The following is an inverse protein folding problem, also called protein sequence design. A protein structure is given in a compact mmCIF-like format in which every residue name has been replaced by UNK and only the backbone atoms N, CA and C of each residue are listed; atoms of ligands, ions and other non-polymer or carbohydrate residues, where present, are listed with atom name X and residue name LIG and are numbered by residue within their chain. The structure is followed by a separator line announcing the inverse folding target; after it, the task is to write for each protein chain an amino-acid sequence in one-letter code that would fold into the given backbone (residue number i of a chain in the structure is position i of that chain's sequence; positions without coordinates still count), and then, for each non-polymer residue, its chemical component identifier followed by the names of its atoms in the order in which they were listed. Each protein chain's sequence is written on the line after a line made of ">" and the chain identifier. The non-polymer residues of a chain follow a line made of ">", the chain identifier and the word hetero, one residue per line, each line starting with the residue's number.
data_IF_399311426946
#
_entry.id   IF_399311426946
#
_cell.length_a   1.000
_cell.length_b   1.000
_cell.length_c   1.000
_cell.angle_alpha   90.00
_cell.angle_beta   90.00
_cell.angle_gamma   90.00
#
_symmetry.space_group_name_H-M   'P 1'
#
loop_
_entity.id
_entity.type
_entity.pdbx_description
1 polymer ?
#
# COMPACT_ATOMS: atom_id res chain seq x y z
N UNK A 1 40.81 -30.49 -17.04
CA UNK A 1 40.64 -29.73 -15.93
C UNK A 1 40.45 -28.13 -16.47
N UNK A 2 39.32 -27.81 -17.66
CA UNK A 2 39.18 -25.94 -17.75
C UNK A 2 37.30 -26.45 -17.20
N UNK A 3 37.28 -27.47 -16.98
CA UNK A 3 35.80 -27.45 -16.52
C UNK A 3 35.45 -27.63 -15.36
N UNK A 4 36.48 -28.29 -14.61
CA UNK A 4 36.44 -28.07 -13.19
C UNK A 4 36.77 -26.56 -12.55
N UNK A 5 37.52 -25.79 -13.01
CA UNK A 5 37.37 -24.39 -12.67
C UNK A 5 36.05 -23.31 -12.67
N UNK A 6 35.20 -24.03 -13.25
CA UNK A 6 33.74 -23.20 -13.71
C UNK A 6 32.83 -23.65 -12.57
N UNK A 7 33.28 -24.56 -12.29
CA UNK A 7 32.29 -25.70 -11.65
C UNK A 7 31.89 -24.87 -10.01
N UNK A 8 33.29 -24.21 -9.51
CA UNK A 8 33.30 -24.29 -8.44
C UNK A 8 32.55 -22.58 -7.70
N UNK A 9 32.52 -21.48 -8.99
CA UNK A 9 31.92 -20.16 -8.23
C UNK A 9 30.52 -20.79 -8.90
N UNK A 10 30.04 -21.27 -9.64
CA UNK A 10 28.77 -21.31 -9.91
C UNK A 10 28.01 -22.08 -8.48
N UNK A 11 28.83 -23.32 -8.28
CA UNK A 11 28.29 -23.71 -7.03
C UNK A 11 28.37 -23.02 -5.33
N UNK A 12 28.94 -22.22 -5.78
CA UNK A 12 29.32 -21.08 -4.01
C UNK A 12 28.31 -19.99 -4.67
N UNK A 13 27.98 -19.76 -5.43
CA UNK A 13 26.59 -18.55 -6.33
C UNK A 13 25.70 -19.24 -5.88
N UNK A 14 25.44 -20.27 -6.30
CA UNK A 14 24.07 -21.15 -5.60
C UNK A 14 24.02 -21.64 -4.47
N UNK A 15 24.95 -21.76 -3.37
CA UNK A 15 24.67 -21.46 -2.07
C UNK A 15 24.70 -20.11 -1.28
N UNK A 16 25.45 -19.64 -1.51
CA UNK A 16 25.22 -17.82 -1.19
C UNK A 16 23.54 -18.02 -1.79
N UNK A 17 23.16 -17.56 -2.79
CA UNK A 17 21.79 -17.36 -3.13
C UNK A 17 20.95 -18.36 -2.10
N UNK A 18 20.85 -19.80 -2.41
CA UNK A 18 20.10 -20.21 -1.25
C UNK A 18 19.66 -20.20 -0.11
N UNK A 19 21.29 -19.61 0.71
CA UNK A 19 21.10 -19.10 1.90
C UNK A 19 20.37 -17.77 2.10
N UNK A 20 20.46 -17.11 0.99
CA UNK A 20 19.78 -15.73 0.88
C UNK A 20 18.42 -15.81 0.93
N UNK A 21 17.44 -16.65 0.08
CA UNK A 21 16.79 -16.84 0.10
C UNK A 21 16.09 -17.80 1.52
N UNK A 22 16.58 -18.52 2.04
CA UNK A 22 16.61 -19.44 3.11
C UNK A 22 16.13 -17.86 4.50
N UNK A 23 17.01 -17.68 4.36
CA UNK A 23 16.96 -16.15 5.63
C UNK A 23 15.71 -15.33 4.90
N UNK A 24 15.66 -14.84 3.67
CA UNK A 24 14.73 -14.06 3.58
C UNK A 24 13.06 -14.64 4.09
N UNK A 25 12.93 -15.95 3.93
CA UNK A 25 11.94 -16.78 4.20
C UNK A 25 11.72 -16.68 5.75
N UNK A 26 12.81 -16.65 6.25
CA UNK A 26 12.57 -16.99 7.90
C UNK A 26 12.01 -15.58 8.15
N UNK A 27 12.99 -14.31 7.76
CA UNK A 27 12.03 -13.06 7.94
C UNK A 27 10.84 -12.94 7.61
N UNK A 28 10.50 -13.26 6.34
CA UNK A 28 8.85 -13.18 6.14
C UNK A 28 8.14 -13.40 7.21
N UNK A 29 8.41 -15.29 7.64
CA UNK A 29 7.54 -15.70 8.67
C UNK A 29 7.46 -15.05 10.25
N UNK A 30 8.57 -14.46 10.31
CA UNK A 30 9.02 -13.83 12.01
C UNK A 30 7.67 -12.42 11.56
N UNK A 31 8.13 -11.79 10.64
CA UNK A 31 7.07 -10.71 10.26
C UNK A 31 5.65 -10.98 10.42
N UNK A 32 5.33 -12.17 9.99
CA UNK A 32 3.59 -12.85 9.71
C UNK A 32 3.39 -13.61 10.89
N UNK A 33 4.01 -13.71 11.98
CA UNK A 33 3.71 -13.89 13.31
C UNK A 33 3.07 -12.92 13.96
N UNK A 34 4.58 -11.89 13.41
CA UNK A 34 4.20 -10.68 14.42
C UNK A 34 3.14 -9.63 13.98
N UNK A 35 2.36 -10.23 12.74
CA UNK A 35 1.62 -9.54 12.46
C UNK A 35 -0.08 -9.58 13.13
N UNK A 36 0.22 -11.26 13.36
CA UNK A 36 -0.94 -11.57 14.39
C UNK A 36 -1.09 -10.79 15.77
N UNK A 37 0.08 -10.94 16.02
CA UNK A 37 0.54 -10.43 17.58
C UNK A 37 0.03 -8.82 17.35
N UNK A 38 0.55 -8.17 16.73
CA UNK A 38 0.27 -6.31 16.25
C UNK A 38 -1.04 -7.12 16.08
N UNK A 39 -1.95 -7.08 15.24
CA UNK A 39 -3.42 -7.38 15.40
C UNK A 39 -4.33 -7.39 16.67
N UNK A 40 -3.98 -8.54 17.36
CA UNK A 40 -4.38 -8.55 18.49
C UNK A 40 -4.18 -7.21 19.41
N UNK A 41 -3.07 -7.24 19.72
CA UNK A 41 -2.18 -5.96 20.65
C UNK A 41 -2.90 -4.60 20.53
N UNK A 42 -3.16 -4.12 19.07
CA UNK A 42 -3.47 -2.84 18.76
C UNK A 42 -4.81 -2.97 18.34
N UNK A 43 -5.67 -3.84 18.22
CA UNK A 43 -6.85 -4.24 17.32
C UNK A 43 -7.84 -3.43 18.71
N UNK A 44 -7.41 -3.81 19.93
CA UNK A 44 -8.23 -3.28 20.80
C UNK A 44 -8.13 -1.96 21.38
N UNK A 45 -7.00 -1.08 20.59
CA UNK A 45 -7.21 0.15 21.08
C UNK A 45 -8.09 0.69 19.69
N UNK A 46 -7.67 0.16 18.83
CA UNK A 46 -8.64 0.88 17.25
C UNK A 46 -10.08 1.36 17.72
N UNK A 47 -10.56 0.06 18.21
CA UNK A 47 -11.70 -0.12 18.82
C UNK A 47 -12.49 -0.02 17.48
N UNK A 48 -12.68 -0.92 16.41
CA UNK A 48 -13.50 -0.90 15.41
C UNK A 48 -14.59 -1.37 15.44
N UNK A 49 -15.39 -0.80 14.25
CA UNK A 49 -16.79 -1.12 15.00
C UNK A 49 -16.99 -2.90 14.34
N UNK A 50 -17.91 -3.53 15.28
CA UNK A 50 -18.19 -5.12 14.92
C UNK A 50 -19.54 -5.09 13.63
N UNK A 51 -19.84 -4.33 13.19
CA UNK A 51 -20.87 -3.63 12.34
C UNK A 51 -20.63 -3.10 10.80
N UNK A 52 -20.53 -3.69 9.75
CA UNK A 52 -20.66 -2.56 8.68
C UNK A 52 -21.53 -1.67 8.75
N UNK A 53 -21.26 -0.67 7.90
CA UNK A 53 -22.36 -0.16 7.31
C UNK A 53 -23.54 -0.53 6.52
N UNK A 54 -24.91 -0.15 6.84
CA UNK A 54 -25.54 -0.44 6.44
C UNK A 54 -26.19 -1.07 4.70
N UNK A 55 -25.37 0.48 4.48
CA UNK A 55 -25.49 1.16 2.95
C UNK A 55 -24.20 1.14 2.69
N UNK A 56 -23.87 0.15 1.35
CA UNK A 56 -22.96 0.26 1.00
C UNK A 56 -22.75 0.73 -0.97
N UNK A 57 -21.49 1.57 -1.66
CA UNK A 57 -22.20 1.96 -2.20
C UNK A 57 -21.68 0.91 -3.51
N UNK A 58 -22.45 0.83 -4.70
CA UNK A 58 -22.18 0.22 -5.76
C UNK A 58 -20.83 -0.09 -6.30
N UNK A 59 -20.12 -0.49 -6.65
CA UNK A 59 -19.07 -1.13 -7.25
C UNK A 59 -19.02 -1.31 -8.78
N UNK A 60 -19.93 -1.20 -9.02
CA UNK A 60 -20.17 -1.28 -10.78
C UNK A 60 -19.44 -0.37 -11.88
N UNK A 61 -18.46 0.91 -11.22
CA UNK A 61 -17.84 1.73 -11.53
C UNK A 61 -16.16 1.32 -11.56
N UNK A 62 -16.16 0.46 -10.59
CA UNK A 62 -14.88 -0.38 -10.43
C UNK A 62 -13.94 0.53 -9.48
N UNK A 63 -14.83 1.62 -8.79
CA UNK A 63 -14.29 2.64 -7.72
C UNK A 63 -15.71 3.09 -6.89
N UNK A 64 -15.16 2.91 -5.42
CA UNK A 64 -16.00 3.39 -4.63
C UNK A 64 -15.74 4.48 -3.48
N UNK A 65 -16.02 5.35 -3.13
CA UNK A 65 -15.90 6.62 -1.80
C UNK A 65 -16.46 5.81 -1.03
N UNK A 66 -16.02 6.31 0.36
CA UNK A 66 -17.12 6.04 1.36
C UNK A 66 -16.57 7.15 2.44
N UNK A 67 -17.36 7.83 3.08
CA UNK A 67 -16.46 9.19 3.66
C UNK A 67 -16.70 8.29 5.35
N UNK A 68 -16.18 8.61 6.38
CA UNK A 68 -16.24 8.12 7.81
C UNK A 68 -16.21 7.16 8.25
N UNK A 69 -15.70 5.73 7.33
CA UNK A 69 -15.68 4.67 7.56
C UNK A 69 -15.46 4.05 9.35
N UNK A 70 -14.08 4.75 9.70
CA UNK A 70 -13.50 5.11 10.66
C UNK A 70 -14.03 6.07 12.27
N UNK A 71 -14.65 5.69 13.64
CA UNK A 71 -14.82 6.41 14.42
C UNK A 71 -13.67 7.11 14.53
N UNK A 72 -14.22 8.54 14.98
CA UNK A 72 -12.56 9.75 15.02
C UNK A 72 -11.77 8.84 15.69
N UNK A 73 -11.78 8.34 17.19
CA UNK A 73 -10.93 7.78 18.19
C UNK A 73 -9.95 6.90 17.24
N UNK A 74 -10.87 6.16 16.16
CA UNK A 74 -9.94 4.64 15.86
C UNK A 74 -8.82 5.95 14.94
N UNK A 75 -9.77 6.65 14.01
CA UNK A 75 -8.87 7.42 13.00
C UNK A 75 -7.34 8.53 13.41
N UNK A 76 -7.86 9.32 14.19
CA UNK A 76 -7.04 9.76 15.20
C UNK A 76 -5.76 8.98 15.36
N UNK A 77 -5.49 7.91 16.25
CA UNK A 77 -4.84 7.07 16.40
C UNK A 77 -3.78 6.30 15.28
N UNK A 78 -4.65 6.05 13.94
CA UNK A 78 -4.11 5.94 12.28
C UNK A 78 -3.27 7.22 11.83
N UNK A 79 -3.90 8.56 12.13
CA UNK A 79 -2.96 9.91 11.57
C UNK A 79 -2.03 9.81 12.41
N UNK A 80 -1.86 9.93 14.04
CA UNK A 80 -0.89 9.97 14.90
C UNK A 80 0.06 8.62 14.38
N UNK A 81 0.21 7.63 14.49
CA UNK A 81 1.06 6.24 13.77
C UNK A 81 1.52 6.62 12.64
N UNK A 82 0.71 7.74 11.57
CA UNK A 82 1.64 7.79 9.95
C UNK A 82 2.43 8.87 10.57
N UNK A 83 2.44 9.63 11.21
CA UNK A 83 2.85 10.87 11.79
C UNK A 83 4.35 10.86 12.62
N UNK A 84 4.31 9.72 13.13
CA UNK A 84 5.57 9.22 13.56
C UNK A 84 6.57 8.69 12.66
N UNK A 85 7.14 9.56 12.47
CA UNK A 85 8.13 9.58 10.97
C UNK A 85 9.19 8.65 11.20
N UNK A 86 9.29 7.73 10.22
CA UNK A 86 10.35 6.79 9.54
C UNK A 86 11.20 7.36 8.81
N UNK A 87 12.01 6.76 7.90
CA UNK A 87 12.55 6.94 6.91
C UNK A 87 11.45 6.46 5.93
N UNK A 88 11.78 7.48 4.99
CA UNK A 88 10.61 7.62 4.06
C UNK A 88 12.10 7.51 2.88
N UNK A 89 11.62 7.03 2.00
CA UNK A 89 12.20 6.08 0.61
C UNK A 89 11.72 7.15 -0.53
N UNK A 90 12.38 7.96 -0.86
CA UNK A 90 11.52 8.69 -2.42
C UNK A 90 12.08 7.63 -3.46
N UNK A 91 11.25 8.04 -4.25
CA UNK A 91 10.59 7.42 -5.79
C UNK A 91 12.29 7.49 -6.55
N UNK A 92 12.85 6.51 -7.27
CA UNK A 92 13.68 6.83 -8.43
C UNK A 92 13.30 6.62 -9.61
N UNK A 93 12.37 7.28 -9.94
CA UNK A 93 11.58 7.40 -11.12
C UNK A 93 11.11 8.75 -10.81
N UNK A 94 11.74 10.01 -11.24
CA UNK A 94 11.05 11.46 -10.74
C UNK A 94 10.21 11.89 -11.95
N UNK A 95 10.23 10.94 -12.98
CA UNK A 95 9.27 11.50 -14.12
C UNK A 95 7.73 10.51 -13.90
N UNK A 96 7.73 9.37 -13.33
CA UNK A 96 6.63 8.94 -13.41
C UNK A 96 6.07 9.11 -11.44
N UNK A 97 6.62 9.38 -10.46
CA UNK A 97 6.40 9.56 -9.15
C UNK A 97 7.24 10.25 -8.31
N UNK A 98 6.92 11.40 -7.98
CA UNK A 98 7.88 12.47 -6.85
C UNK A 98 7.17 11.65 -5.48
N UNK A 99 7.55 11.90 -4.63
CA UNK A 99 6.90 11.63 -3.04
C UNK A 99 7.86 10.38 -2.15
N UNK A 100 7.45 10.76 -0.75
CA UNK A 100 8.12 9.90 -0.09
C UNK A 100 7.13 8.90 0.25
N UNK A 101 7.80 7.41 0.62
CA UNK A 101 7.25 6.35 0.71
C UNK A 101 7.76 5.50 1.78
N UNK A 102 6.86 4.82 2.69
CA UNK A 102 7.11 4.37 4.21
C UNK A 102 6.97 2.46 3.45
N UNK A 103 7.71 1.37 3.43
CA UNK A 103 6.94 0.45 3.55
C UNK A 103 6.31 -0.57 3.88
N UNK A 104 5.90 -1.52 3.89
CA UNK A 104 5.18 -2.40 4.43
C UNK A 104 6.01 -2.89 5.67
N UNK A 105 7.34 -3.51 5.48
CA UNK A 105 7.94 -4.28 6.40
C UNK A 105 8.63 -2.87 7.54
N UNK A 106 8.58 -1.73 7.32
CA UNK A 106 9.03 -0.57 8.06
C UNK A 106 7.51 -1.01 9.01
N UNK A 107 6.53 -0.27 8.48
CA UNK A 107 5.26 -0.09 9.63
C UNK A 107 5.15 -1.09 10.42
N UNK A 108 5.92 -2.35 10.53
CA UNK A 108 5.84 -3.22 11.83
C UNK A 108 6.62 -2.48 12.89
N UNK A 109 7.61 -1.61 12.87
CA UNK A 109 8.45 -0.80 13.80
C UNK A 109 7.44 0.36 14.34
N UNK A 110 7.29 1.38 12.90
CA UNK A 110 7.12 2.32 13.46
C UNK A 110 5.79 3.38 13.51
N UNK A 111 4.82 2.28 12.59
CA UNK A 111 3.17 2.16 13.12
C UNK A 111 2.71 1.13 13.03
N UNK A 112 2.58 0.28 13.73
CA UNK A 112 2.00 -0.78 14.56
C UNK A 112 0.80 -0.96 14.27
N UNK A 113 -0.19 0.35 14.79
CA UNK A 113 -1.51 0.31 14.71
C UNK A 113 -1.69 0.20 12.92
N UNK A 114 -1.36 1.17 12.42
CA UNK A 114 -1.37 0.71 10.86
C UNK A 114 -1.32 -0.82 10.57
N UNK A 115 -0.57 -1.64 10.21
CA UNK A 115 -0.22 -2.77 10.23
C UNK A 115 -1.49 -3.86 11.02
N UNK A 116 -1.91 -3.16 12.34
CA UNK A 116 -2.90 -4.13 13.05
C UNK A 116 -4.56 -3.63 12.07
N UNK A 117 -4.56 -2.19 11.58
CA UNK A 117 -6.02 -1.70 10.82
C UNK A 117 -5.86 -2.46 9.83
N UNK A 118 -5.08 -2.46 8.54
CA UNK A 118 -4.69 -3.53 7.70
C UNK A 118 -4.88 -4.77 7.59
N UNK A 119 -4.65 -5.63 8.73
CA UNK A 119 -5.00 -6.68 9.06
C UNK A 119 -6.57 -7.10 9.94
N UNK A 120 -7.23 -5.99 10.08
CA UNK A 120 -8.33 -6.44 10.61
C UNK A 120 -9.54 -6.27 10.43
N UNK A 121 -10.26 -7.79 11.05
CA UNK A 121 -11.25 -8.67 10.45
C UNK A 121 -12.29 -7.44 9.67
N UNK A 122 -12.47 -6.12 10.22
CA UNK A 122 -13.23 -5.37 9.83
C UNK A 122 -13.25 -4.90 8.71
N UNK A 123 -12.30 -3.99 8.71
CA UNK A 123 -11.50 -3.45 7.18
C UNK A 123 -11.38 -4.81 5.80
N UNK A 124 -11.20 -5.97 6.14
CA UNK A 124 -11.00 -7.13 4.87
C UNK A 124 -12.96 -7.58 4.98
N UNK A 125 -13.64 -7.31 6.11
CA UNK A 125 -15.29 -7.66 5.51
C UNK A 125 -15.75 -6.31 5.01
N UNK A 126 -15.52 -5.35 5.15
CA UNK A 126 -16.17 -3.89 4.89
C UNK A 126 -15.41 -3.93 2.82
N UNK A 127 -14.30 -4.34 2.79
CA UNK A 127 -13.81 -4.30 1.46
C UNK A 127 -14.20 -5.31 0.74
N UNK A 128 -14.38 -6.90 1.16
CA UNK A 128 -15.18 -7.86 0.33
C UNK A 128 -17.00 -7.60 0.30
N UNK A 129 -17.60 -6.74 1.32
CA UNK A 129 -19.11 -6.34 0.85
C UNK A 129 -19.14 -5.48 -0.02
N UNK A 130 -17.98 -4.47 -0.09
CA UNK A 130 -18.04 -3.13 -0.85
C UNK A 130 -17.74 -3.70 -2.24
N UNK A 131 -16.97 -4.71 -2.90
CA UNK A 131 -16.12 -5.62 -4.01
C UNK A 131 -17.37 -6.50 -4.40
N UNK A 132 -18.35 -7.07 -3.51
CA UNK A 132 -19.23 -8.16 -3.60
C UNK A 132 -18.93 -9.75 -3.72
N UNK A 133 -17.39 -9.66 -3.51
CA UNK A 133 -16.36 -10.99 -3.39
C UNK A 133 -15.71 -10.84 -2.24
N UNK A 134 -15.36 -11.95 -1.69
CA UNK A 134 -14.67 -12.12 -0.42
C UNK A 134 -13.00 -11.74 -1.12
N UNK A 135 -11.62 -10.76 -0.42
CA UNK A 135 -10.68 -10.77 -0.36
C UNK A 135 -10.03 -10.78 0.41
N UNK A 136 -8.29 -11.01 0.86
CA UNK A 136 -7.94 -10.91 1.50
C UNK A 136 -6.67 -10.01 1.43
N UNK A 137 -5.91 -9.50 2.47
CA UNK A 137 -4.83 -8.58 2.25
C UNK A 137 -3.67 -9.57 1.26
N UNK A 138 -2.76 -8.41 0.56
CA UNK A 138 -1.62 -8.98 -0.59
C UNK A 138 -0.36 -9.42 1.04
N UNK A 139 0.02 -10.71 0.61
CA UNK A 139 1.45 -11.14 0.91
C UNK A 139 2.46 -10.24 1.82
N UNK A 140 2.82 -10.29 2.92
CA UNK A 140 3.91 -8.86 3.37
C UNK A 140 4.90 -9.37 2.34
N UNK A 141 5.42 -9.78 1.60
CA UNK A 141 6.24 -9.88 0.34
C UNK A 141 6.00 -8.90 -0.61
N UNK A 142 5.15 -8.41 -0.87
CA UNK A 142 4.99 -7.05 -1.33
C UNK A 142 4.86 -5.68 -0.55
N UNK A 143 6.43 -5.13 -1.16
CA UNK A 143 6.31 -3.74 -0.12
C UNK A 143 5.52 -3.11 -0.27
N UNK A 144 4.36 -2.97 -1.28
CA UNK A 144 3.53 -2.05 -1.69
C UNK A 144 1.89 -2.22 -1.43
N UNK A 145 1.72 -3.62 -0.22
CA UNK A 145 0.60 -4.61 0.28
C UNK A 145 0.04 -3.27 1.42
N UNK A 146 0.75 -2.80 2.05
CA UNK A 146 0.26 -1.93 3.23
C UNK A 146 1.48 -0.71 2.86
N UNK A 147 1.12 0.40 2.46
CA UNK A 147 2.86 1.95 2.39
C UNK A 147 1.95 3.20 2.72
N UNK A 148 2.90 4.28 3.30
CA UNK A 148 2.39 5.93 3.51
C UNK A 148 2.82 6.10 2.45
N UNK A 149 2.13 7.19 1.90
CA UNK A 149 2.69 7.78 0.68
C UNK A 149 2.67 9.51 1.01
N UNK A 150 4.00 10.08 1.65
CA UNK A 150 3.93 10.97 1.82
C UNK A 150 4.31 12.14 0.53
N UNK A 151 3.35 13.00 0.23
CA UNK A 151 3.47 14.22 -0.70
C UNK A 151 3.98 15.63 0.63
N UNK A 152 4.79 16.10 0.50
CA UNK A 152 5.30 16.95 1.73
C UNK A 152 6.41 17.80 0.73
N UNK A 153 6.84 17.95 -0.39
CA UNK A 153 7.20 18.94 -1.26
C UNK A 153 6.73 19.62 -2.45
N UNK A 154 6.78 20.91 -2.58
CA UNK A 154 6.37 21.20 -4.36
C UNK A 154 6.57 19.95 -5.39
N UNK A 155 5.41 20.44 -6.41
CA UNK A 155 5.64 19.04 -7.35
C UNK A 155 5.33 17.50 -6.94
N UNK A 156 5.52 17.01 -5.25
CA UNK A 156 5.37 15.31 -5.39
C UNK A 156 3.88 14.98 -6.24
N UNK A 157 3.91 14.41 -6.81
CA UNK A 157 2.63 13.25 -7.44
C UNK A 157 2.88 12.04 -8.07
N UNK A 158 1.99 11.84 -8.78
CA UNK A 158 2.04 10.21 -9.62
C UNK A 158 1.16 10.69 -10.94
N UNK A 159 2.03 10.30 -11.73
CA UNK A 159 1.61 10.37 -12.90
C UNK A 159 0.46 9.49 -13.71
N UNK A 160 0.03 9.78 -14.43
CA UNK A 160 -1.03 8.68 -15.24
C UNK A 160 -0.74 7.09 -15.25
N UNK A 161 -1.44 6.01 -14.77
CA UNK A 161 -1.14 4.58 -14.13
C UNK A 161 -2.00 3.83 -14.36
N UNK A 162 -1.87 2.73 -14.31
CA UNK A 162 -2.78 1.71 -13.89
C UNK A 162 -1.85 0.77 -12.47
N UNK A 163 -2.16 0.55 -11.80
CA UNK A 163 -1.68 -0.56 -10.63
C UNK A 163 -1.41 -1.52 -11.62
N UNK A 164 -0.61 -2.31 -11.17
CA UNK A 164 -0.24 -3.81 -11.76
C UNK A 164 -0.24 -5.05 -10.82
N UNK A 165 -1.42 -5.83 -11.34
CA UNK A 165 -1.68 -6.90 -10.62
C UNK A 165 -0.91 -8.37 -11.18
N UNK A 166 -0.21 -8.57 -9.83
CA UNK A 166 0.93 -9.67 -9.75
C UNK A 166 0.52 -10.82 -9.62
N UNK A 167 -1.43 -11.01 -8.64
CA UNK A 167 -1.98 -11.78 -7.99
C UNK A 167 -2.77 -12.95 -9.41
N UNK A 168 -2.77 -14.04 -8.77
CA UNK A 168 -4.20 -14.45 -9.38
C UNK A 168 -5.81 -13.96 -9.01
N UNK A 169 -6.46 -13.90 -10.13
CA UNK A 169 -7.73 -13.20 -10.14
C UNK A 169 -7.41 -11.37 -9.93
N UNK A 170 -8.32 -10.81 -9.34
CA UNK A 170 -8.72 -9.56 -8.77
C UNK A 170 -7.57 -9.31 -7.76
N UNK A 171 -7.48 -7.66 -8.12
CA UNK A 171 -6.59 -6.96 -7.27
C UNK A 171 -6.75 -5.18 -7.01
N UNK A 172 -7.09 -4.83 -6.04
CA UNK A 172 -7.68 -4.13 -5.41
C UNK A 172 -6.90 -2.64 -4.61
N UNK A 173 -6.84 -1.67 -4.69
CA UNK A 173 -6.26 -0.30 -3.96
C UNK A 173 -6.94 -0.01 -3.47
N UNK A 174 -6.72 0.25 -1.80
CA UNK A 174 -7.38 0.81 -0.75
C UNK A 174 -6.97 2.16 -0.13
N UNK A 175 -7.74 3.18 -0.35
CA UNK A 175 -6.64 4.42 -0.09
C UNK A 175 -7.74 4.82 1.35
N UNK A 176 -6.60 5.29 2.54
CA UNK A 176 -7.51 6.07 3.52
C UNK A 176 -6.17 7.32 3.44
N UNK A 177 -6.86 8.68 3.27
CA UNK A 177 -6.50 9.95 3.26
C UNK A 177 -6.17 9.88 4.98
N UNK A 178 -4.86 10.35 5.33
CA UNK A 178 -4.96 10.01 6.70
C UNK A 178 -4.84 12.16 6.91
N UNK A 179 -3.90 12.50 6.13
CA UNK A 179 -3.86 14.14 6.13
C UNK A 179 -3.29 14.46 4.80
N UNK A 180 -4.84 15.64 4.64
CA UNK A 180 -4.61 15.89 3.52
C UNK A 180 -5.66 17.80 3.35
N UNK A 181 -4.32 18.49 3.15
CA UNK A 181 -4.51 19.82 3.69
C UNK A 181 -3.24 20.83 3.59
N UNK A 182 -3.63 21.91 2.91
CA UNK A 182 -2.87 23.53 3.28
C UNK A 182 -2.71 23.56 4.76
N UNK A 183 -1.09 23.79 4.73
CA UNK A 183 -0.62 24.32 6.00
C UNK A 183 -1.43 25.54 6.76
N UNK A 184 -2.24 26.35 5.96
CA UNK A 184 -2.21 27.67 6.47
C UNK A 184 -3.73 28.60 6.26
N UNK A 185 -4.58 27.15 5.34
CA UNK A 185 -5.66 27.38 4.94
C UNK A 185 -6.72 26.35 4.98
N UNK A 186 -7.57 26.53 4.93
CA UNK A 186 -8.75 25.87 5.46
C UNK A 186 -9.28 24.81 4.45
N UNK A 187 -8.37 24.40 3.54
CA UNK A 187 -8.24 23.70 2.26
C UNK A 187 -7.68 22.56 2.12
N UNK A 188 -7.88 21.70 1.53
CA UNK A 188 -7.50 20.38 1.11
C UNK A 188 -6.50 20.79 0.05
N UNK A 189 -5.57 20.09 -0.07
CA UNK A 189 -4.25 20.01 -0.87
C UNK A 189 -4.71 19.94 -2.37
N UNK A 190 -4.02 20.53 -2.88
CA UNK A 190 -3.83 20.54 -4.89
C UNK A 190 -3.44 19.22 -5.44
N UNK A 191 -3.03 17.95 -4.28
CA UNK A 191 -2.53 16.73 -4.84
C UNK A 191 -3.88 15.96 -4.72
N UNK A 192 -4.74 16.41 -5.78
CA UNK A 192 -6.23 15.75 -5.73
C UNK A 192 -5.80 14.15 -6.71
N UNK A 193 -6.73 13.14 -5.90
CA UNK A 193 -6.79 11.87 -6.96
C UNK A 193 -7.42 12.07 -8.30
N UNK A 194 -7.13 11.91 -9.07
CA UNK A 194 -7.72 12.30 -10.42
C UNK A 194 -8.32 10.36 -11.36
N UNK A 195 -8.91 10.01 -11.87
CA UNK A 195 -8.90 8.83 -12.55
C UNK A 195 -9.68 9.05 -14.09
N UNK A 196 -9.74 8.00 -14.55
CA UNK A 196 -10.15 8.51 -15.72
C UNK A 196 -10.91 7.46 -16.31
N UNK A 197 -12.58 8.22 -17.21
CA UNK A 197 -13.51 7.27 -16.81
C UNK A 197 -13.96 8.09 -18.45
N UNK A 198 -14.97 7.02 -19.18
CA UNK A 198 -15.37 7.00 -20.63
C UNK A 198 -14.42 8.65 -21.52
N UNK A 199 -13.48 9.03 -21.13
CA UNK A 199 -12.45 9.59 -21.60
C UNK A 199 -12.48 11.21 -21.16
N UNK A 200 -13.09 11.42 -20.19
CA UNK A 200 -13.48 12.34 -18.83
C UNK A 200 -12.58 12.28 -18.02
N UNK A 201 -11.96 12.80 -17.47
CA UNK A 201 -11.50 13.83 -16.14
C UNK A 201 -11.75 13.50 -15.00
N UNK A 202 -12.14 12.96 -14.11
CA UNK A 202 -12.94 12.82 -12.57
C UNK A 202 -12.07 13.02 -11.30
N UNK A 203 -12.33 14.25 -10.86
CA UNK A 203 -11.40 14.66 -9.04
C UNK A 203 -12.42 13.55 -8.60
N UNK A 204 -11.64 12.74 -7.13
CA UNK A 204 -11.77 12.16 -6.29
C UNK A 204 -11.61 12.80 -5.00
N UNK A 205 -12.78 12.93 -4.58
CA UNK A 205 -12.57 13.66 -3.39
C UNK A 205 -11.92 12.83 -1.94
N UNK A 206 -10.39 13.55 -1.77
CA UNK A 206 -10.05 12.92 -0.52
C UNK A 206 -9.90 13.31 0.76
N UNK A 207 -10.99 14.00 1.24
CA UNK A 207 -10.76 14.44 2.55
C UNK A 207 -10.25 13.46 3.74
N UNK A 208 -9.69 13.41 4.67
CA UNK A 208 -8.91 12.90 5.80
C UNK A 208 -10.29 12.23 5.99
N UNK A 209 -10.42 10.72 7.07
CA UNK A 209 -11.07 9.48 6.97
C UNK A 209 -12.16 9.43 5.91
N UNK A 210 -11.69 9.10 4.81
CA UNK A 210 -12.20 8.56 3.25
C UNK A 210 -11.54 7.65 2.82
N UNK A 211 -12.49 6.46 2.85
CA UNK A 211 -11.82 4.82 2.46
C UNK A 211 -12.19 4.97 0.61
N UNK A 212 -10.95 4.87 -0.10
CA UNK A 212 -11.52 5.06 -1.85
C UNK A 212 -10.98 3.62 -2.16
N UNK A 213 -11.40 2.47 -2.77
CA UNK A 213 -11.87 1.21 -2.79
C UNK A 213 -12.15 1.39 -5.09
N UNK A 214 -10.70 0.43 -5.23
CA UNK A 214 -11.08 0.49 -6.65
C UNK A 214 -10.00 -0.42 -7.47
N UNK A 215 -10.01 -1.23 -8.32
CA UNK A 215 -9.35 -2.28 -8.84
C UNK A 215 -8.39 -1.64 -10.08
N UNK A 216 -7.18 -1.66 -9.64
CA UNK A 216 -5.97 -0.63 -9.96
C UNK A 216 -5.69 -1.00 -11.34
N UNK A 217 -5.83 -2.30 -11.56
CA UNK A 217 -5.66 -2.53 -12.85
C UNK A 217 -6.60 -2.43 -13.97
N UNK A 218 -7.59 -1.78 -13.73
CA UNK A 218 -8.53 -1.19 -14.62
C UNK A 218 -9.05 0.20 -14.26
N UNK A 219 -8.53 0.83 -13.26
CA UNK A 219 -8.71 2.56 -13.49
C UNK A 219 -7.78 3.18 -13.64
N UNK A 220 -7.55 3.44 -14.46
CA UNK A 220 -6.59 5.14 -14.93
C UNK A 220 -6.42 6.00 -13.89
N UNK A 221 -5.52 6.30 -13.16
CA UNK A 221 -5.52 7.30 -12.07
C UNK A 221 -4.05 8.15 -12.01
N UNK A 222 -4.35 9.33 -11.62
CA UNK A 222 -3.00 9.75 -11.32
C UNK A 222 -3.39 10.25 -10.15
N UNK A 223 -1.58 11.51 -9.11
CA UNK A 223 -2.16 12.43 -8.29
C UNK A 223 -1.66 13.47 -9.43
N UNK A 224 -2.85 14.79 -8.42
CA UNK A 224 -1.61 15.69 -9.01
C UNK A 224 -0.59 16.43 -8.17
N UNK A 225 -0.43 17.58 -8.60
CA UNK A 225 1.34 18.13 -7.75
C UNK A 225 0.62 18.44 -6.80
N UNK A 226 1.72 18.34 -5.54
CA UNK A 226 1.35 19.32 -4.54
C UNK A 226 1.69 20.50 -4.90
N UNK A 227 1.17 21.86 -3.63
CA UNK A 227 1.82 23.14 -3.74
C UNK A 227 2.67 23.25 -2.89
N UNK A 228 3.09 24.29 -2.46
CA UNK A 228 3.90 24.89 -1.39
C UNK A 228 3.05 24.81 -0.35
N UNK A 229 3.30 24.86 0.43
CA UNK A 229 2.41 25.08 1.95
C UNK A 229 1.79 23.68 2.62
N UNK A 230 1.46 22.48 1.87
CA UNK A 230 0.57 21.49 1.68
C UNK A 230 1.47 20.35 2.18
N UNK A 231 0.24 19.04 2.73
CA UNK A 231 1.28 18.25 3.21
C UNK A 231 -0.12 17.52 2.90
N UNK A 232 0.07 16.58 2.30
CA UNK A 232 -0.46 14.86 2.12
C UNK A 232 -0.02 13.55 2.64
N UNK A 233 -1.08 13.25 3.35
CA UNK A 233 -0.34 11.56 3.97
C UNK A 233 -1.47 10.51 3.33
N UNK A 234 -0.84 9.46 2.66
CA UNK A 234 -2.01 8.41 2.47
C UNK A 234 -1.33 6.70 2.64
N UNK A 235 -2.36 6.31 3.11
CA UNK A 235 -2.21 5.08 3.91
C UNK A 235 -2.86 4.59 2.54
N UNK A 236 -1.99 3.47 1.53
CA UNK A 236 -2.22 3.48 0.63
C UNK A 236 -1.95 1.31 0.86
N UNK A 237 -3.30 0.75 1.31
CA UNK A 237 -3.58 -0.97 0.97
C UNK A 237 -3.72 -1.53 -0.11
N UNK A 238 -3.52 -2.74 -0.25
CA UNK A 238 -3.78 -3.66 -1.53
C UNK A 238 -4.93 -5.14 -0.69
N UNK A 239 -5.54 -5.40 -1.67
CA UNK A 239 -6.03 -6.62 -1.19
C UNK A 239 -6.40 -7.56 -2.41
N UNK A 240 -6.61 -8.73 -2.35
CA UNK A 240 -6.79 -9.27 -4.03
C UNK A 240 -7.95 -10.68 -3.51
N UNK A 241 -8.49 -10.89 -4.21
CA UNK A 241 -9.25 -12.30 -4.46
C UNK A 241 -8.18 -13.63 -3.94
N UNK A 242 -7.64 -13.83 -4.76
CA UNK A 242 -6.12 -15.07 -4.79
C UNK A 242 -4.99 -14.46 -4.51
N UNK A 243 -4.10 -14.66 -3.56
CA UNK A 243 -2.87 -14.33 -3.06
C UNK A 243 -1.44 -14.75 -3.94
N UNK A 244 -2.12 -15.82 -4.65
CA UNK A 244 -0.98 -16.60 -5.23
C UNK A 244 -0.54 -15.91 -6.35
N UNK A 245 0.87 -16.39 -7.25
CA UNK A 245 1.00 -15.42 -7.91
C UNK A 245 2.04 -16.56 -8.94
N UNK A 246 2.32 -16.36 -10.02
CA UNK A 246 3.07 -16.95 -10.54
C UNK A 246 4.68 -16.19 -10.67
N UNK A 247 5.76 -17.19 -11.18
CA UNK A 247 6.70 -17.36 -10.87
C UNK A 247 7.44 -16.10 -11.41
N UNK A 248 6.76 -15.98 -12.92
CA UNK A 248 7.17 -14.75 -13.92
C UNK A 248 6.85 -13.36 -13.36
N UNK A 249 4.80 -13.46 -12.73
CA UNK A 249 4.54 -12.65 -12.24
C UNK A 249 5.76 -11.70 -10.91
N UNK A 250 6.02 -12.84 -10.06
CA UNK A 250 7.00 -12.75 -8.79
C UNK A 250 8.25 -11.91 -9.20
N UNK A 251 8.87 -12.20 -10.11
CA UNK A 251 10.01 -11.88 -10.84
C UNK A 251 9.46 -9.95 -11.15
N UNK A 252 8.69 -9.95 -11.99
CA UNK A 252 8.53 -8.69 -12.54
C UNK A 252 8.00 -7.78 -11.32
N UNK A 253 7.45 -8.46 -10.12
CA UNK A 253 7.06 -7.38 -8.84
C UNK A 253 8.52 -7.05 -8.02
N UNK A 254 9.16 -7.75 -8.21
CA UNK A 254 10.46 -7.71 -7.67
C UNK A 254 11.32 -6.49 -7.99
N UNK A 255 11.67 -6.49 -9.63
CA UNK A 255 11.80 -5.10 -10.43
C UNK A 255 11.03 -4.12 -10.24
N UNK A 256 9.77 -4.12 -9.76
CA UNK A 256 8.78 -2.82 -9.59
C UNK A 256 9.42 -2.40 -7.96
N UNK A 257 9.73 -3.18 -7.08
CA UNK A 257 9.62 -3.35 -5.74
C UNK A 257 11.38 -2.33 -5.97
N UNK A 258 12.39 -2.69 -6.23
CA UNK A 258 13.61 -1.99 -6.68
C UNK A 258 13.52 -1.02 -6.90
N UNK A 259 12.66 -1.07 -8.30
CA UNK A 259 12.64 0.82 -8.27
C UNK A 259 11.60 1.76 -7.69
N UNK A 260 10.81 1.39 -6.71
CA UNK A 260 10.05 2.41 -5.78
C UNK A 260 10.76 2.42 -4.75
N UNK A 261 10.98 1.20 -3.98
CA UNK A 261 12.08 1.36 -3.04
C UNK A 261 13.49 1.22 -2.49
N UNK A 262 14.03 0.95 -3.89
CA UNK A 262 15.93 1.01 -4.08
C UNK A 262 16.25 -0.48 -4.22
N UNK A 263 17.54 -0.57 -4.39
CA UNK A 263 18.40 -1.66 -4.11
C UNK A 263 17.84 -3.02 -3.14
N UNK A 264 17.50 -1.71 -1.97
CA UNK A 264 17.52 -2.97 -0.77
C UNK A 264 16.08 -3.99 -0.68
N UNK A 265 15.29 -4.00 -1.59
CA UNK A 265 13.90 -4.55 -2.28
C UNK A 265 14.58 -5.90 -2.87
N UNK A 266 15.57 -5.48 -3.47
CA UNK A 266 16.30 -7.34 -3.39
C UNK A 266 16.31 -8.08 -2.19
N UNK A 267 16.97 -7.12 -1.01
CA UNK A 267 16.97 -7.64 0.11
C UNK A 267 16.02 -8.55 0.75
N UNK A 268 14.72 -7.74 0.58
CA UNK A 268 13.60 -8.14 1.31
C UNK A 268 12.62 -8.78 0.73
#
# INVERSE_FOLDING_TARGET
>A
MLSEILLIPAATGALAFAGLKLRKQKQYRQLEARQHDLAVRYGVALNLPDRLPTELPDFRQRIVVIPDPLPVAAFEILREAALRRGNTERSYFPAHKQGGTVAYEYLHDIAPEIVAFYQSDYLRRLCSAVIGEPVVPTPIHDQSSCSLLFYERPQDHINWHYDYNFYHGRHFTVLVPLVNCHLQEDRLSSARLVIRQDSREITIPTPPNTLIVFEGARVFHKVTRLEENELRVMLSMTFCTRPQTSLLKGTIRRFKDIAYFGVRALWT
#
